data_IF_612178753516
#
_entry.id   IF_612178753516
#
_cell.length_a   1.000
_cell.length_b   1.000
_cell.length_c   1.000
_cell.angle_alpha   90.00
_cell.angle_beta   90.00
_cell.angle_gamma   90.00
#
_symmetry.space_group_name_H-M   'P 1'
#
loop_
_entity.id
_entity.type
_entity.pdbx_description
1 polymer ?
#
# COMPACT_ATOMS: atom_id res chain seq x y z
N UNK A 1 23.06 13.95 -28.98
CA UNK A 1 23.13 12.51 -27.91
C UNK A 1 21.27 12.67 -26.82
N UNK A 2 20.93 11.19 -27.15
CA UNK A 2 19.81 11.34 -26.41
C UNK A 2 20.24 10.75 -24.86
N UNK A 3 19.83 11.93 -23.70
CA UNK A 3 20.06 11.53 -22.41
C UNK A 3 19.31 10.38 -21.88
N UNK A 4 20.34 9.12 -21.54
CA UNK A 4 19.47 8.07 -20.56
C UNK A 4 19.61 8.17 -19.09
N UNK A 5 18.10 7.79 -19.03
CA UNK A 5 17.55 7.96 -17.57
C UNK A 5 17.59 6.59 -16.66
N UNK A 6 18.18 6.42 -15.64
CA UNK A 6 17.62 5.41 -14.45
C UNK A 6 16.73 5.80 -13.74
N UNK A 7 15.65 4.64 -13.53
CA UNK A 7 14.69 4.86 -12.06
C UNK A 7 14.89 3.92 -11.61
N UNK A 8 15.47 3.81 -10.37
CA UNK A 8 15.54 2.76 -9.59
C UNK A 8 14.09 2.56 -8.95
N UNK A 9 13.06 1.82 -8.91
CA UNK A 9 11.93 1.77 -8.20
C UNK A 9 10.87 1.89 -9.45
N UNK A 10 9.86 1.09 -9.75
CA UNK A 10 9.06 0.97 -10.81
C UNK A 10 7.22 1.28 -9.26
N UNK A 11 7.80 2.06 -8.66
CA UNK A 11 6.21 2.42 -7.85
C UNK A 11 5.79 3.93 -8.59
N UNK A 12 4.83 4.34 -7.89
CA UNK A 12 4.10 5.47 -8.26
C UNK A 12 5.16 6.66 -8.59
N UNK A 13 6.23 6.58 -7.52
CA UNK A 13 6.97 7.81 -7.84
C UNK A 13 7.90 7.44 -9.26
N UNK A 14 8.09 6.56 -8.84
CA UNK A 14 9.31 6.31 -10.66
C UNK A 14 8.34 6.21 -11.67
N UNK A 15 7.25 5.61 -11.93
CA UNK A 15 6.01 5.67 -12.92
C UNK A 15 5.96 7.15 -13.10
N UNK A 16 5.38 7.98 -11.94
CA UNK A 16 5.25 9.18 -12.48
C UNK A 16 6.26 10.11 -13.13
N UNK A 17 7.20 9.78 -12.46
CA UNK A 17 8.87 10.41 -12.81
C UNK A 17 8.82 10.34 -14.01
N UNK A 18 8.49 8.77 -14.92
CA UNK A 18 9.08 8.27 -16.24
C UNK A 18 8.18 9.00 -16.78
N UNK A 19 6.85 9.53 -17.06
CA UNK A 19 5.79 10.28 -17.18
C UNK A 19 6.20 11.64 -17.47
N UNK A 20 6.67 12.51 -16.23
CA UNK A 20 7.13 13.72 -16.60
C UNK A 20 8.08 13.33 -17.38
N UNK A 21 8.97 12.86 -17.77
CA UNK A 21 10.27 12.84 -18.38
C UNK A 21 9.96 12.22 -20.00
N UNK A 22 9.18 11.50 -20.23
CA UNK A 22 8.76 11.63 -21.36
C UNK A 22 7.61 12.26 -22.22
N UNK A 23 7.39 13.11 -21.74
CA UNK A 23 6.75 14.60 -21.74
C UNK A 23 7.38 15.86 -22.09
N UNK A 24 8.37 15.92 -21.03
CA UNK A 24 9.42 16.70 -20.48
C UNK A 24 10.97 16.83 -21.54
N UNK A 25 11.35 15.36 -21.74
CA UNK A 25 12.20 15.41 -22.63
C UNK A 25 12.19 13.95 -23.71
N UNK A 26 11.36 14.05 -24.40
CA UNK A 26 10.89 13.45 -25.68
C UNK A 26 11.99 12.44 -26.21
N UNK A 27 13.32 12.91 -26.45
CA UNK A 27 14.36 12.22 -26.97
C UNK A 27 15.00 10.90 -25.74
N UNK A 28 15.00 11.37 -24.54
CA UNK A 28 15.66 10.72 -23.58
C UNK A 28 15.32 8.60 -23.66
N UNK A 29 16.08 8.35 -23.25
CA UNK A 29 16.01 6.97 -23.18
C UNK A 29 15.61 6.37 -21.72
N UNK A 30 14.24 6.41 -21.21
CA UNK A 30 14.03 5.96 -19.85
C UNK A 30 14.29 4.76 -19.51
N UNK A 31 15.02 4.21 -18.55
CA UNK A 31 14.77 2.90 -18.27
C UNK A 31 14.51 2.91 -16.61
N UNK A 32 13.70 1.76 -16.53
CA UNK A 32 13.33 1.80 -14.86
C UNK A 32 13.77 0.05 -14.08
N UNK A 33 14.24 0.44 -12.92
CA UNK A 33 14.51 -0.97 -12.71
C UNK A 33 14.10 -1.11 -11.83
N UNK A 34 13.66 -2.22 -11.50
CA UNK A 34 12.45 -3.08 -10.15
C UNK A 34 12.88 -4.13 -9.74
N UNK A 35 13.44 -4.63 -8.20
CA UNK A 35 13.67 -5.46 -7.30
C UNK A 35 12.84 -6.78 -7.89
N UNK A 36 11.48 -6.28 -7.84
CA UNK A 36 10.36 -6.79 -8.19
C UNK A 36 10.30 -7.48 -9.53
N UNK A 37 9.62 -8.79 -10.06
CA UNK A 37 9.70 -9.07 -11.58
C UNK A 37 8.12 -8.15 -12.25
N UNK A 38 7.59 -7.37 -11.20
CA UNK A 38 6.23 -6.88 -11.60
C UNK A 38 6.28 -5.21 -11.33
N UNK A 39 5.91 -4.62 -12.55
CA UNK A 39 6.46 -3.14 -11.77
C UNK A 39 4.55 -3.00 -10.75
N UNK A 40 4.62 -1.76 -10.24
CA UNK A 40 3.96 -0.66 -9.77
C UNK A 40 4.10 -0.88 -8.53
N UNK A 41 4.42 -1.31 -7.88
CA UNK A 41 5.13 -1.20 -6.42
C UNK A 41 3.82 -1.40 -5.48
N UNK A 42 3.81 -0.05 -4.49
CA UNK A 42 2.37 0.03 -3.71
C UNK A 42 1.20 -0.27 -4.20
N UNK A 43 1.08 0.34 -5.17
CA UNK A 43 -0.52 0.85 -5.90
C UNK A 43 -0.78 -1.06 -5.94
N UNK A 44 0.40 -1.66 -6.73
CA UNK A 44 -0.08 -3.16 -6.46
C UNK A 44 -0.10 -4.10 -5.13
N UNK A 45 0.89 -3.83 -4.04
CA UNK A 45 0.72 -4.65 -3.49
C UNK A 45 0.83 -4.30 -1.98
N UNK A 46 0.31 -2.41 -1.86
CA UNK A 46 0.19 -1.84 -0.72
C UNK A 46 -0.99 -1.40 -0.74
N UNK A 47 -1.92 -0.66 -1.82
CA UNK A 47 -3.38 -0.22 -1.97
C UNK A 47 -4.02 -2.02 -1.40
N UNK A 48 -5.24 -1.43 -0.58
CA UNK A 48 -6.16 -2.31 -0.07
C UNK A 48 -6.43 -3.58 -1.07
N UNK A 49 -6.60 -4.10 -0.94
CA UNK A 49 -6.77 -5.55 -2.26
C UNK A 49 -8.60 -5.22 -2.72
N UNK A 50 -8.99 -4.83 -2.02
CA UNK A 50 -10.79 -4.19 -2.76
C UNK A 50 -10.42 -3.05 -3.58
N UNK A 51 -9.80 -2.06 -3.16
CA UNK A 51 -9.88 -0.58 -3.70
C UNK A 51 -9.37 -0.37 -5.26
N UNK A 52 -10.21 -1.42 -5.98
CA UNK A 52 -9.90 -1.33 -7.54
C UNK A 52 -9.82 -0.23 -8.20
N UNK A 53 -10.86 0.84 -7.67
CA UNK A 53 -10.09 2.62 -8.19
C UNK A 53 -9.36 2.79 -8.31
N UNK A 54 -8.62 3.26 -7.22
CA UNK A 54 -7.13 3.46 -6.78
C UNK A 54 -6.28 2.72 -7.56
N UNK A 55 -6.74 1.40 -7.72
CA UNK A 55 -5.38 0.44 -8.58
C UNK A 55 -5.55 0.38 -9.66
N UNK A 56 -6.75 1.34 -10.24
CA UNK A 56 -6.70 1.22 -11.73
C UNK A 56 -5.61 2.44 -12.67
N UNK A 57 -4.75 3.06 -11.63
CA UNK A 57 -3.77 3.60 -12.11
C UNK A 57 -3.06 3.09 -13.06
N UNK A 58 -2.92 1.92 -12.52
CA UNK A 58 -1.84 0.71 -13.07
C UNK A 58 -1.88 0.74 -14.68
N UNK A 59 -3.24 0.69 -15.31
CA UNK A 59 -3.53 0.98 -16.85
C UNK A 59 -2.80 1.86 -17.34
N UNK A 60 -2.54 3.48 -16.53
CA UNK A 60 -1.87 4.65 -17.47
C UNK A 60 -0.48 3.97 -17.10
N UNK A 61 -0.19 3.18 -16.06
CA UNK A 61 1.40 3.26 -16.10
C UNK A 61 2.15 2.26 -16.90
N UNK A 62 1.27 1.22 -17.10
CA UNK A 62 1.55 0.41 -18.45
C UNK A 62 1.71 0.67 -19.89
N UNK A 63 1.05 2.08 -20.14
CA UNK A 63 1.24 2.50 -21.26
C UNK A 63 2.81 3.11 -21.48
N UNK A 64 3.55 3.18 -20.17
CA UNK A 64 4.63 4.02 -20.52
C UNK A 64 5.85 3.18 -20.77
N UNK A 65 5.45 1.34 -20.82
CA UNK A 65 6.07 -0.10 -21.05
C UNK A 65 5.69 -0.31 -22.53
N UNK A 66 4.35 -0.43 -22.50
CA UNK A 66 3.85 -0.85 -23.87
C UNK A 66 3.41 -0.22 -25.11
N UNK A 67 3.33 1.90 -24.65
CA UNK A 67 3.68 2.68 -25.41
C UNK A 67 4.11 4.15 -25.86
N UNK A 68 5.19 4.40 -24.71
CA UNK A 68 5.63 5.30 -24.77
C UNK A 68 7.11 5.37 -24.29
N UNK A 69 8.03 3.99 -24.92
CA UNK A 69 9.26 3.78 -24.98
C UNK A 69 9.94 3.45 -24.05
N UNK A 70 9.17 3.69 -22.44
CA UNK A 70 9.99 3.56 -21.30
C UNK A 70 10.78 1.94 -21.10
N UNK A 71 11.90 1.32 -20.91
CA UNK A 71 12.41 0.25 -20.64
C UNK A 71 12.19 -0.31 -19.33
N UNK A 72 11.43 -1.55 -19.20
CA UNK A 72 10.92 -1.85 -17.49
C UNK A 72 12.51 -3.48 -17.44
N UNK A 73 12.86 -2.97 -16.70
CA UNK A 73 13.83 -4.17 -15.53
C UNK A 73 13.58 -4.38 -15.08
N UNK A 74 12.79 -5.55 -14.78
CA UNK A 74 12.53 -5.65 -13.37
C UNK A 74 13.29 -7.28 -12.63
N UNK A 75 13.27 -7.61 -11.68
CA UNK A 75 14.08 -8.85 -11.01
C UNK A 75 15.39 -8.73 -10.68
N UNK A 76 15.38 -6.61 -10.96
CA UNK A 76 17.10 -6.39 -10.95
C UNK A 76 17.33 -5.23 -9.88
N UNK A 77 17.81 -5.74 -8.78
CA UNK A 77 17.70 -5.55 -7.44
C UNK A 77 19.31 -4.50 -7.30
N UNK A 78 19.46 -3.27 -7.24
CA UNK A 78 20.76 -2.67 -6.90
C UNK A 78 21.12 -3.12 -5.26
N UNK A 79 22.51 -3.51 -4.82
CA UNK A 79 23.33 -3.63 -4.24
C UNK A 79 23.50 -5.64 -4.54
N UNK A 80 22.89 -6.25 -5.28
CA UNK A 80 22.76 -7.47 -5.44
C UNK A 80 23.32 -7.69 -6.84
N UNK A 81 22.63 -7.25 -7.97
CA UNK A 81 22.95 -7.21 -9.50
C UNK A 81 23.94 -6.64 -10.09
N UNK A 82 23.70 -5.19 -9.40
CA UNK A 82 24.74 -3.97 -9.46
C UNK A 82 24.49 -3.05 -8.51
N UNK A 83 25.09 -1.87 -8.33
CA UNK A 83 26.03 -0.99 -7.44
C UNK A 83 25.13 0.36 -8.21
N UNK A 84 25.17 1.37 -7.41
CA UNK A 84 25.14 2.38 -7.52
C UNK A 84 26.06 3.05 -8.88
N UNK A 85 27.51 3.15 -8.53
CA UNK A 85 28.56 3.35 -9.63
C UNK A 85 28.06 2.72 -10.84
N UNK A 86 27.93 1.62 -10.81
CA UNK A 86 28.08 0.94 -12.06
C UNK A 86 26.76 1.53 -12.79
N UNK A 87 25.53 2.40 -12.33
CA UNK A 87 24.60 2.77 -13.09
C UNK A 87 25.08 4.28 -13.05
N UNK A 88 26.25 5.12 -12.38
CA UNK A 88 26.05 6.51 -12.99
C UNK A 88 27.12 6.21 -13.78
N UNK A 89 27.59 4.99 -14.49
CA UNK A 89 28.54 5.22 -15.42
C UNK A 89 28.08 4.70 -16.80
N UNK A 90 26.50 4.08 -16.52
CA UNK A 90 26.22 3.80 -17.86
C UNK A 90 25.13 4.76 -18.29
N UNK A 91 24.95 5.26 -17.41
CA UNK A 91 23.37 6.46 -17.23
C UNK A 91 23.68 7.79 -17.08
N UNK A 92 23.32 8.61 -18.27
CA UNK A 92 23.65 10.65 -17.32
C UNK A 92 22.89 10.65 -16.16
N UNK A 93 21.62 10.54 -15.88
CA UNK A 93 21.11 10.66 -14.77
C UNK A 93 20.22 9.61 -13.98
N UNK A 94 20.75 9.41 -13.20
CA UNK A 94 20.11 8.28 -11.78
C UNK A 94 19.28 8.19 -10.78
N UNK A 95 17.95 8.00 -10.40
CA UNK A 95 16.87 8.89 -9.67
C UNK A 95 16.49 7.26 -8.95
N UNK A 96 16.49 7.95 -7.40
CA UNK A 96 15.55 6.27 -6.48
C UNK A 96 14.72 6.71 -6.23
N UNK A 97 14.11 5.86 -6.71
CA UNK A 97 12.62 6.00 -6.48
C UNK A 97 11.86 4.60 -5.52
N UNK A 98 12.96 4.32 -4.65
CA UNK A 98 13.04 2.66 -4.13
C UNK A 98 11.68 2.39 -3.08
N UNK A 99 10.60 4.17 -2.43
CA UNK A 99 9.75 3.88 -1.87
C UNK A 99 10.13 3.54 -0.15
N UNK A 100 9.54 2.91 0.52
CA UNK A 100 9.26 2.76 1.76
C UNK A 100 8.74 0.75 1.75
N UNK A 101 9.67 -0.33 2.19
CA UNK A 101 9.47 -1.68 2.18
C UNK A 101 9.30 -1.89 3.76
N UNK A 102 9.19 -1.21 4.69
CA UNK A 102 9.03 -1.54 6.26
C UNK A 102 8.26 -1.14 6.79
N UNK A 103 7.60 -1.68 7.82
CA UNK A 103 6.20 -0.83 9.03
C UNK A 103 7.48 -0.66 9.72
N UNK A 104 6.95 0.40 10.46
CA UNK A 104 7.41 1.27 11.68
C UNK A 104 7.17 0.31 12.63
N UNK A 105 7.96 -0.56 13.83
CA UNK A 105 8.04 -0.85 14.96
C UNK A 105 7.29 -0.19 15.88
N UNK A 106 6.52 -0.83 16.76
CA UNK A 106 6.11 -0.12 18.05
C UNK A 106 7.25 0.04 19.36
N UNK A 107 8.33 -0.52 19.19
CA UNK A 107 9.39 -0.50 19.65
C UNK A 107 10.31 -1.72 20.18
N UNK A 108 11.39 -1.82 20.62
CA UNK A 108 12.36 -3.31 20.50
C UNK A 108 11.34 -4.51 21.60
N UNK A 109 10.28 -3.69 22.09
CA UNK A 109 10.20 -4.93 23.47
C UNK A 109 8.91 -5.61 22.68
N UNK A 110 8.48 -4.85 21.40
CA UNK A 110 7.17 -5.82 20.86
C UNK A 110 7.72 -6.32 19.38
N UNK A 111 8.98 -6.46 19.41
CA UNK A 111 9.51 -6.91 18.35
C UNK A 111 8.87 -9.11 17.65
N UNK A 112 8.81 -9.30 18.79
CA UNK A 112 8.57 -10.93 18.87
C UNK A 112 7.32 -11.27 19.80
N UNK A 113 6.59 -9.84 19.27
CA UNK A 113 4.85 -10.59 20.38
C UNK A 113 4.19 -11.10 19.74
N UNK A 114 3.87 -12.67 19.99
CA UNK A 114 2.38 -13.44 19.07
C UNK A 114 1.02 -12.66 18.90
N UNK A 115 1.19 -12.98 17.61
CA UNK A 115 0.20 -12.41 16.98
C UNK A 115 -0.22 -10.74 16.70
N UNK A 116 1.36 -10.29 16.65
CA UNK A 116 1.42 -8.83 16.38
C UNK A 116 1.77 -8.95 15.03
N UNK A 117 1.19 -7.76 14.20
CA UNK A 117 1.24 -8.18 12.61
C UNK A 117 1.41 -6.61 12.07
N UNK A 118 2.33 -6.88 11.00
CA UNK A 118 2.22 -5.81 10.39
C UNK A 118 1.56 -4.90 9.81
N UNK A 119 0.88 -3.87 9.15
CA UNK A 119 -0.17 -3.53 8.13
C UNK A 119 0.62 -4.22 7.36
N UNK A 120 1.34 -3.26 6.43
CA UNK A 120 1.83 -3.71 5.59
C UNK A 120 2.59 -4.68 5.27
N UNK A 121 2.71 -5.73 6.39
CA UNK A 121 2.41 -7.25 5.88
C UNK A 121 1.45 -7.75 6.08
N UNK A 122 0.28 -7.57 6.45
CA UNK A 122 -0.85 -7.97 6.05
C UNK A 122 -1.54 -7.54 4.72
N UNK A 123 -1.36 -6.48 4.20
CA UNK A 123 -1.44 -5.93 3.05
C UNK A 123 -0.94 -6.43 2.09
N UNK A 124 0.64 -6.59 2.06
CA UNK A 124 1.33 -7.73 0.87
C UNK A 124 1.09 -9.00 1.43
N UNK A 125 0.59 -9.25 1.91
CA UNK A 125 -0.15 -11.21 1.82
C UNK A 125 -0.97 -10.94 1.16
N UNK A 126 -2.07 -10.14 1.84
CA UNK A 126 -3.51 -9.90 0.83
C UNK A 126 -3.47 -9.62 -0.88
N UNK A 127 -2.33 -8.97 -0.77
CA UNK A 127 -2.45 -8.53 -2.36
C UNK A 127 -0.70 -9.79 -3.68
N UNK A 128 -0.70 -10.89 -2.52
CA UNK A 128 0.29 -11.99 -3.14
C UNK A 128 1.67 -11.38 -3.45
N UNK A 129 2.18 -10.19 -2.61
CA UNK A 129 3.56 -9.85 -2.65
C UNK A 129 4.69 -11.02 -3.05
N UNK A 130 5.65 -10.98 -3.73
CA UNK A 130 6.86 -12.17 -3.62
C UNK A 130 7.56 -12.69 -2.64
N UNK A 131 7.81 -11.37 -1.38
CA UNK A 131 8.54 -11.49 -1.01
C UNK A 131 7.93 -12.04 0.60
N UNK A 132 6.48 -11.81 0.29
CA UNK A 132 5.48 -12.11 1.83
C UNK A 132 5.41 -13.85 1.64
N UNK A 133 6.17 -14.24 3.32
CA UNK A 133 5.53 -15.81 3.33
C UNK A 133 4.19 -15.64 3.35
N UNK A 134 3.18 -16.86 2.84
CA UNK A 134 2.03 -17.24 3.01
C UNK A 134 1.51 -17.74 4.35
N UNK A 135 1.13 -16.98 5.58
CA UNK A 135 0.93 -17.32 6.38
C UNK A 135 -0.99 -16.96 6.91
N UNK A 136 -1.49 -17.51 7.81
CA UNK A 136 -2.68 -17.47 8.20
C UNK A 136 -2.99 -16.74 8.91
N UNK A 137 -3.22 -15.55 9.56
CA UNK A 137 -2.86 -14.50 10.84
C UNK A 137 -4.10 -15.10 11.75
N UNK A 138 -3.24 -15.68 12.76
CA UNK A 138 -4.71 -16.00 14.16
C UNK A 138 -4.77 -14.27 14.58
N UNK A 139 -6.13 -13.77 14.39
CA UNK A 139 -7.14 -12.66 14.95
C UNK A 139 -7.55 -13.26 16.27
N UNK A 140 -7.92 -14.00 16.64
CA UNK A 140 -8.94 -14.58 17.33
C UNK A 140 -10.43 -13.92 17.29
N UNK A 141 -11.26 -13.72 18.41
CA UNK A 141 -12.29 -13.00 18.14
C UNK A 141 -12.34 -11.69 18.61
N UNK A 142 -10.91 -10.80 19.02
CA UNK A 142 -11.16 -9.57 19.36
C UNK A 142 -9.56 -9.18 18.97
N UNK A 143 -9.42 -8.55 18.22
CA UNK A 143 -8.22 -7.44 17.82
C UNK A 143 -8.40 -6.33 18.29
N UNK A 144 -7.21 -5.64 18.11
CA UNK A 144 -6.71 -4.21 18.23
C UNK A 144 -6.07 -3.84 16.70
N UNK A 145 -6.67 -2.71 16.18
CA UNK A 145 -5.75 -2.40 15.11
C UNK A 145 -4.94 -0.69 15.68
N UNK A 146 -4.12 -0.78 15.83
CA UNK A 146 -2.88 0.30 16.25
C UNK A 146 -2.88 1.73 15.48
N UNK A 147 -3.20 2.50 15.24
CA UNK A 147 -3.09 3.38 14.04
C UNK A 147 -4.64 4.13 13.86
N UNK A 148 -4.91 5.50 13.41
CA UNK A 148 -5.77 6.15 13.06
C UNK A 148 -5.62 7.24 11.72
N UNK A 149 -5.21 6.07 10.81
CA UNK A 149 -4.45 6.87 9.14
C UNK A 149 -5.42 5.89 8.35
N UNK A 150 -5.46 6.38 7.17
CA UNK A 150 -6.04 5.61 6.47
C UNK A 150 -6.31 3.99 6.22
N UNK A 151 -4.35 3.54 6.49
CA UNK A 151 -4.14 2.14 6.32
C UNK A 151 -4.77 2.02 7.80
N UNK A 152 -4.79 2.31 8.76
CA UNK A 152 -5.76 1.64 9.83
C UNK A 152 -6.76 0.85 9.77
N UNK A 153 -7.67 2.31 8.99
CA UNK A 153 -9.16 2.36 8.83
C UNK A 153 -9.66 1.24 7.40
N UNK A 154 -8.53 0.88 6.69
CA UNK A 154 -8.63 0.15 5.54
C UNK A 154 -8.61 -1.59 5.83
N UNK A 155 -7.30 -1.75 7.46
CA UNK A 155 -7.25 -3.04 8.04
C UNK A 155 -9.08 -3.15 8.51
N UNK A 156 -9.25 -2.55 9.32
CA UNK A 156 -10.89 -2.70 10.01
C UNK A 156 -11.38 -3.25 8.81
N UNK A 157 -11.60 -2.45 7.85
CA UNK A 157 -12.80 -2.11 6.87
C UNK A 157 -12.61 -3.54 6.25
N UNK A 158 -11.34 -4.29 5.90
CA UNK A 158 -11.11 -5.50 5.06
C UNK A 158 -11.68 -6.86 6.61
N UNK A 159 -11.19 -6.68 7.59
CA UNK A 159 -11.73 -7.49 8.65
C UNK A 159 -12.93 -7.53 9.08
N UNK A 160 -13.79 -6.21 8.65
CA UNK A 160 -15.02 -6.05 8.98
C UNK A 160 -15.82 -6.79 7.65
N UNK A 161 -15.74 -7.18 6.65
CA UNK A 161 -16.06 -7.88 5.44
C UNK A 161 -16.79 -9.01 5.42
N UNK A 162 -17.69 -9.33 4.93
CA UNK A 162 -17.98 -10.85 4.55
C UNK A 162 -16.72 -11.41 3.54
N UNK A 163 -17.33 -12.62 3.06
CA UNK A 163 -16.30 -13.66 1.95
C UNK A 163 -16.43 -12.80 0.50
N UNK A 164 -18.69 -12.34 0.59
CA UNK A 164 -19.30 -12.23 -0.37
C UNK A 164 -18.71 -10.45 -0.96
N UNK A 165 -18.04 -9.40 0.07
CA UNK A 165 -17.94 -8.23 -0.06
C UNK A 165 -16.83 -8.12 -0.93
N UNK A 166 -15.73 -9.14 -1.19
CA UNK A 166 -14.63 -9.21 -1.51
C UNK A 166 -14.61 -9.45 -3.39
N UNK A 167 -15.80 -9.81 -3.88
CA UNK A 167 -16.44 -9.98 -5.22
C UNK A 167 -15.17 -8.53 -5.99
N UNK A 168 -14.72 -9.24 -7.32
CA UNK A 168 -13.85 -8.17 -7.82
C UNK A 168 -12.94 -7.76 -7.35
N UNK A 169 -12.46 -8.04 -6.09
CA UNK A 169 -10.77 -7.89 -5.55
C UNK A 169 -10.03 -8.74 -5.74
N UNK A 170 -8.83 -8.25 -5.84
CA UNK A 170 -7.11 -9.07 -5.55
C UNK A 170 -7.56 -10.25 -5.06
N UNK A 171 -8.42 -9.95 -4.22
CA UNK A 171 -8.30 -11.39 -3.06
C UNK A 171 -9.62 -12.12 -2.79
N UNK A 172 -9.46 -13.09 -2.83
CA UNK A 172 -10.73 -13.69 -2.56
C UNK A 172 -11.38 -13.81 -0.71
N UNK A 173 -12.65 -13.69 -0.58
CA UNK A 173 -12.92 -13.56 0.82
C UNK A 173 -12.49 -14.53 1.48
N UNK A 174 -12.66 -15.64 1.58
CA UNK A 174 -11.85 -16.60 2.34
C UNK A 174 -10.34 -16.48 3.07
N UNK A 175 -9.60 -15.76 2.39
CA UNK A 175 -8.15 -15.46 2.45
C UNK A 175 -8.10 -14.30 3.62
N UNK A 176 -9.29 -13.72 4.18
CA UNK A 176 -9.34 -13.14 5.04
C UNK A 176 -10.68 -13.12 5.88
N UNK A 177 -11.34 -14.59 5.74
CA UNK A 177 -12.39 -14.57 6.24
C UNK A 177 -12.01 -15.07 8.13
N UNK A 178 -12.50 -14.64 8.67
CA UNK A 178 -12.11 -14.35 10.52
C UNK A 178 -13.49 -14.74 11.33
N UNK A 179 -13.10 -15.28 12.48
CA UNK A 179 -13.92 -15.13 13.48
C UNK A 179 -14.30 -13.83 14.34
N UNK A 180 -14.06 -12.65 13.48
CA UNK A 180 -13.71 -11.72 14.63
C UNK A 180 -14.90 -11.10 14.97
N UNK A 181 -15.62 -11.06 16.32
CA UNK A 181 -16.36 -10.77 16.82
C UNK A 181 -16.02 -8.95 17.56
N UNK A 182 -14.90 -8.46 17.82
CA UNK A 182 -14.57 -7.37 17.79
C UNK A 182 -13.26 -6.64 17.59
N UNK A 183 -13.90 -5.26 16.74
CA UNK A 183 -12.04 -4.75 16.29
C UNK A 183 -12.27 -3.28 16.47
N UNK A 184 -10.90 -2.91 17.49
CA UNK A 184 -11.02 -1.79 18.57
C UNK A 184 -9.34 -1.28 17.47
N UNK A 185 -9.95 -0.18 17.00
CA UNK A 185 -9.06 0.82 16.23
C UNK A 185 -8.86 2.23 17.45
N UNK A 186 -7.33 1.92 17.60
CA UNK A 186 -6.74 3.11 19.03
C UNK A 186 -6.09 3.86 18.27
N UNK A 187 -5.92 4.77 18.38
CA UNK A 187 -5.49 5.92 17.93
C UNK A 187 -4.56 6.89 19.36
N UNK A 188 -3.52 7.32 18.84
CA UNK A 188 -2.55 8.41 19.81
C UNK A 188 -3.65 10.11 19.94
N UNK A 189 -3.98 9.74 18.89
CA UNK A 189 -4.67 11.38 18.75
C UNK A 189 -5.79 11.37 18.97
N UNK A 190 -6.83 12.55 19.83
CA UNK A 190 -8.13 12.40 19.93
C UNK A 190 -9.07 12.58 18.54
N UNK A 191 -10.40 11.76 18.31
CA UNK A 191 -10.83 11.85 17.27
C UNK A 191 -11.16 12.79 16.54
N UNK A 192 -11.18 14.13 16.74
CA UNK A 192 -10.90 15.45 16.08
C UNK A 192 -9.55 15.45 15.47
N UNK A 193 -8.79 14.59 15.59
CA UNK A 193 -7.17 15.11 15.34
C UNK A 193 -6.77 13.72 14.64
N UNK A 194 -8.16 12.53 14.30
CA UNK A 194 -7.59 11.40 13.34
C UNK A 194 -6.98 11.48 12.18
N UNK A 195 -6.48 10.94 11.33
CA UNK A 195 -5.92 10.96 9.96
C UNK A 195 -6.53 10.51 8.94
N UNK A 196 -7.67 9.80 9.24
CA UNK A 196 -8.39 9.10 8.27
C UNK A 196 -9.38 10.09 7.56
N UNK A 197 -9.11 9.95 6.21
CA UNK A 197 -10.43 10.09 5.29
C UNK A 197 -11.57 9.98 5.70
N UNK A 198 -12.59 11.14 6.25
CA UNK A 198 -13.96 10.63 6.74
C UNK A 198 -14.53 9.89 5.63
N UNK A 199 -14.83 9.58 4.39
CA UNK A 199 -15.36 8.91 3.57
C UNK A 199 -15.35 7.28 3.98
N UNK A 200 -13.54 7.21 4.32
CA UNK A 200 -13.41 5.69 4.44
C UNK A 200 -14.13 5.27 5.95
N UNK A 201 -14.04 5.87 7.12
CA UNK A 201 -15.34 5.79 7.76
C UNK A 201 -16.64 5.19 7.68
N UNK A 202 -17.43 6.09 6.66
CA UNK A 202 -18.67 6.24 6.23
C UNK A 202 -18.87 4.74 5.56
N UNK A 203 -17.38 4.47 5.10
CA UNK A 203 -17.57 2.85 4.35
C UNK A 203 -17.76 1.84 5.38
N UNK A 204 -17.34 1.65 6.67
CA UNK A 204 -17.10 1.04 7.68
C UNK A 204 -18.90 0.46 7.91
N UNK A 205 -19.61 2.07 8.38
CA UNK A 205 -21.13 1.61 8.56
C UNK A 205 -22.06 1.52 7.49
N UNK A 206 -21.41 1.27 6.17
CA UNK A 206 -22.21 0.64 4.94
C UNK A 206 -22.36 -1.32 5.09
N UNK A 207 -21.14 -1.70 6.05
CA UNK A 207 -20.80 -3.30 5.83
C UNK A 207 -21.82 -4.29 6.50
N UNK A 208 -22.84 -5.06 6.40
CA UNK A 208 -23.51 -5.61 6.60
C UNK A 208 -23.37 -6.07 7.92
N UNK A 209 -24.50 -5.99 9.12
CA UNK A 209 -24.03 -6.79 10.38
C UNK A 209 -22.68 -5.31 11.20
N UNK A 210 -21.88 -5.00 10.78
CA UNK A 210 -21.13 -3.87 11.55
C UNK A 210 -21.74 -3.12 12.59
N UNK A 211 -21.40 -2.50 13.26
CA UNK A 211 -21.36 -1.37 14.57
C UNK A 211 -20.35 -0.99 14.79
N UNK A 212 -20.54 0.47 14.43
CA UNK A 212 -19.30 1.60 14.74
C UNK A 212 -19.59 2.08 15.88
N UNK A 213 -18.70 2.04 17.12
CA UNK A 213 -19.37 2.74 18.14
C UNK A 213 -17.77 3.47 19.30
N UNK A 214 -17.84 4.28 19.23
CA UNK A 214 -16.76 5.68 19.80
C UNK A 214 -16.96 5.10 21.42
N UNK A 215 -15.64 5.14 21.98
CA UNK A 215 -15.41 4.75 23.35
C UNK A 215 -15.13 6.25 23.77
N UNK A 216 -14.70 7.28 23.08
CA UNK A 216 -14.95 8.57 23.79
C UNK A 216 -15.50 9.47 23.29
N UNK A 217 -16.32 10.09 23.57
CA UNK A 217 -16.92 11.27 22.96
C UNK A 217 -16.28 11.98 22.11
N UNK A 218 -16.29 12.53 21.28
CA UNK A 218 -16.23 14.10 20.70
C UNK A 218 -16.39 14.81 21.50
N UNK A 219 -15.27 15.96 21.58
CA UNK A 219 -15.30 17.73 22.01
C UNK A 219 -16.33 18.51 21.64
N UNK A 220 -17.27 19.21 22.43
CA UNK A 220 -18.57 19.61 22.16
C UNK A 220 -18.55 20.30 20.72
N UNK A 221 -17.83 20.90 20.71
CA UNK A 221 -17.33 21.75 19.55
C UNK A 221 -16.44 21.28 18.34
N UNK A 222 -16.33 20.12 18.40
CA UNK A 222 -15.96 19.39 17.21
C UNK A 222 -17.06 19.60 16.00
N UNK A 223 -17.11 20.21 14.71
CA UNK A 223 -17.23 20.14 13.54
C UNK A 223 -17.76 18.26 12.88
N UNK A 224 -18.76 18.32 12.36
CA UNK A 224 -19.22 17.21 12.14
C UNK A 224 -18.39 16.56 11.28
N UNK A 225 -16.97 15.68 11.05
CA UNK A 225 -16.08 15.59 10.20
C UNK A 225 -16.51 14.21 9.99
N UNK A 226 -18.50 13.94 9.35
CA UNK A 226 -18.55 12.93 8.71
C UNK A 226 -18.38 11.03 10.00
N UNK A 227 -17.85 11.94 11.34
CA UNK A 227 -17.75 10.58 12.31
C UNK A 227 -18.94 10.01 13.09
N UNK A 228 -19.82 10.74 12.46
CA UNK A 228 -21.26 10.28 13.22
C UNK A 228 -22.02 9.53 12.04
#
# INVERSE_FOLDING_TARGET
MSVKVAVVGAGPSGCYLAQALRKSLPDSNVTILDRLPIPFGLVRYGVAPDHQGTKAITKQFARLFEREGVTFLGNVELGRDGNLDDLLELFDIVVLATGLSADKTLGPEFTDVPGLYGAGDLTRLWNGHPDQENFLPDLGDTTCVIGNGNVAVDIVRLLAKGAEDFDGSDIKGEAISTSLRHIHLIGRSPADKAKFDAAMTRELGKIAGVTVDMATPLPADTEDNGLM
#
